data_IF_217906085017
#
_entry.id   IF_217906085017
#
_cell.length_a   1.000
_cell.length_b   1.000
_cell.length_c   1.000
_cell.angle_alpha   90.00
_cell.angle_beta   90.00
_cell.angle_gamma   90.00
#
_symmetry.space_group_name_H-M   'P 1'
#
loop_
_entity.id
_entity.type
_entity.pdbx_description
1 polymer ?
#
# COMPACT_ATOMS: atom_id res chain seq x y z
N UNK A 1 -1.14 -27.91 13.88
CA UNK A 1 -0.76 -26.27 13.04
C UNK A 1 0.34 -26.64 12.63
N UNK A 2 0.30 -26.32 11.18
CA UNK A 2 1.86 -27.03 10.03
C UNK A 2 2.90 -25.80 10.58
N UNK A 3 3.70 -25.86 11.01
CA UNK A 3 4.79 -25.25 11.25
C UNK A 3 6.04 -24.85 9.54
N UNK A 4 5.73 -23.61 9.09
CA UNK A 4 6.33 -23.37 7.74
C UNK A 4 7.29 -22.44 8.01
N UNK A 5 8.61 -22.78 7.22
CA UNK A 5 9.83 -22.56 7.23
C UNK A 5 9.96 -21.53 6.38
N UNK A 6 10.07 -20.31 6.43
CA UNK A 6 10.82 -19.42 5.44
C UNK A 6 12.06 -19.16 4.99
N UNK A 7 12.64 -19.60 3.73
CA UNK A 7 14.20 -19.50 3.83
C UNK A 7 14.31 -18.07 2.55
N UNK A 8 15.67 -17.90 2.70
CA UNK A 8 15.77 -16.17 2.02
C UNK A 8 17.84 -16.29 1.55
N UNK A 9 17.13 -16.60 0.67
CA UNK A 9 19.03 -16.17 0.00
C UNK A 9 19.17 -15.27 -1.37
N UNK A 10 20.32 -14.17 -1.17
CA UNK A 10 20.46 -13.12 -1.97
C UNK A 10 21.30 -13.25 -2.67
N UNK A 11 21.92 -12.99 -3.74
CA UNK A 11 23.53 -13.03 -4.45
C UNK A 11 23.11 -11.57 -5.70
N UNK A 12 23.78 -10.53 -5.88
CA UNK A 12 23.78 -9.51 -6.41
C UNK A 12 22.47 -9.18 -6.66
N UNK A 13 21.59 -9.14 -7.85
CA UNK A 13 20.80 -8.29 -7.86
C UNK A 13 19.49 -9.38 -7.98
N UNK A 14 20.05 -10.66 -7.55
CA UNK A 14 18.33 -11.57 -7.66
C UNK A 14 18.26 -12.45 -6.03
N UNK A 15 17.03 -12.24 -5.74
CA UNK A 15 16.73 -12.63 -4.58
C UNK A 15 16.25 -14.11 -4.71
N UNK A 16 16.28 -15.23 -3.95
CA UNK A 16 15.39 -16.42 -4.56
C UNK A 16 14.43 -16.43 -2.68
N UNK A 17 13.59 -17.08 -2.69
CA UNK A 17 12.66 -17.01 -1.53
C UNK A 17 12.05 -18.54 -1.67
N UNK A 18 12.15 -19.29 -0.57
CA UNK A 18 11.28 -20.87 -0.83
C UNK A 18 10.86 -21.20 0.89
N UNK A 19 8.98 -21.40 0.57
CA UNK A 19 8.60 -21.87 1.68
C UNK A 19 8.44 -23.76 1.46
N UNK A 20 8.90 -23.86 2.83
CA UNK A 20 9.02 -25.46 3.04
C UNK A 20 7.82 -26.07 4.83
N UNK A 21 7.80 -26.81 4.61
CA UNK A 21 7.35 -27.48 6.09
C UNK A 21 8.48 -27.52 7.19
N UNK A 22 8.19 -27.77 8.28
CA UNK A 22 9.43 -27.41 9.11
C UNK A 22 9.77 -29.41 9.31
N UNK A 23 9.62 -29.93 8.73
CA UNK A 23 10.34 -30.87 8.41
C UNK A 23 11.07 -31.21 7.05
N UNK A 24 10.97 -30.16 6.38
CA UNK A 24 12.03 -30.41 5.71
C UNK A 24 13.49 -29.66 6.25
N UNK A 25 14.62 -29.95 5.84
CA UNK A 25 15.83 -29.80 6.37
C UNK A 25 16.42 -28.69 5.76
N UNK A 26 16.66 -27.98 6.84
CA UNK A 26 17.47 -26.69 6.32
C UNK A 26 18.43 -26.30 5.03
N UNK A 27 19.52 -27.48 5.45
CA UNK A 27 20.73 -27.64 4.44
C UNK A 27 19.84 -27.47 3.30
N UNK A 28 18.89 -28.47 2.71
CA UNK A 28 17.99 -28.47 1.74
C UNK A 28 17.20 -27.63 1.02
N UNK A 29 16.52 -26.78 2.08
CA UNK A 29 16.12 -25.64 1.29
C UNK A 29 16.75 -24.97 0.83
N UNK A 30 18.04 -24.22 1.75
CA UNK A 30 19.20 -23.57 1.05
C UNK A 30 19.75 -24.10 -0.52
N UNK A 31 20.44 -25.55 -0.39
CA UNK A 31 20.60 -26.47 -1.55
C UNK A 31 19.54 -25.85 -2.59
N UNK A 32 18.22 -25.94 -2.47
CA UNK A 32 17.11 -25.58 -3.69
C UNK A 32 17.29 -24.22 -3.80
N UNK A 33 17.94 -22.96 -3.31
CA UNK A 33 17.48 -22.18 -3.48
C UNK A 33 18.93 -21.34 -3.94
N UNK A 34 19.99 -21.92 -3.88
CA UNK A 34 21.01 -21.64 -4.82
C UNK A 34 21.07 -22.28 -5.88
N UNK A 35 20.61 -23.51 -6.10
CA UNK A 35 20.15 -24.50 -7.69
C UNK A 35 19.58 -23.93 -8.30
N UNK A 36 18.23 -22.86 -7.73
CA UNK A 36 17.48 -21.91 -8.57
C UNK A 36 18.23 -20.58 -9.12
N UNK A 37 18.70 -20.30 -8.28
CA UNK A 37 19.55 -19.03 -8.72
C UNK A 37 20.63 -18.91 -9.62
N UNK A 38 21.55 -20.42 -9.99
CA UNK A 38 22.44 -20.60 -10.24
C UNK A 38 21.22 -20.80 -11.97
N UNK A 39 20.42 -21.86 -11.94
CA UNK A 39 19.53 -21.30 -13.50
C UNK A 39 19.50 -20.56 -13.53
N UNK A 40 18.74 -19.44 -12.65
CA UNK A 40 18.51 -18.48 -13.26
C UNK A 40 19.35 -17.30 -13.68
N UNK A 41 20.41 -17.42 -13.30
CA UNK A 41 21.54 -16.53 -13.69
C UNK A 41 22.37 -17.40 -15.15
N UNK A 42 21.88 -18.61 -15.50
CA UNK A 42 22.44 -19.36 -16.35
C UNK A 42 21.33 -19.15 -17.32
N UNK A 43 19.96 -18.79 -17.57
CA UNK A 43 18.55 -18.60 -17.94
C UNK A 43 18.81 -17.03 -18.91
N UNK A 44 19.04 -15.96 -18.11
CA UNK A 44 18.84 -14.81 -18.30
C UNK A 44 20.27 -14.30 -17.88
N UNK A 45 20.42 -13.22 -19.29
CA UNK A 45 21.18 -12.35 -18.89
C UNK A 45 21.66 -11.10 -17.94
N UNK A 46 22.46 -10.35 -17.09
CA UNK A 46 21.96 -9.37 -16.41
C UNK A 46 21.69 -7.81 -16.78
N UNK A 47 21.77 -7.79 -18.17
CA UNK A 47 20.60 -6.40 -18.74
C UNK A 47 19.64 -6.72 -19.26
N UNK A 48 19.03 -7.90 -19.20
CA UNK A 48 17.86 -8.25 -19.58
C UNK A 48 16.83 -7.92 -18.03
N UNK A 49 17.45 -8.79 -16.97
CA UNK A 49 16.96 -8.81 -15.63
C UNK A 49 17.27 -6.98 -15.25
N UNK A 50 18.41 -6.63 -15.17
CA UNK A 50 18.33 -4.93 -15.14
C UNK A 50 17.17 -3.61 -15.82
N UNK A 51 16.62 -3.92 -16.80
CA UNK A 51 15.64 -3.70 -17.68
C UNK A 51 14.18 -3.98 -17.81
N UNK A 52 14.12 -5.35 -16.81
CA UNK A 52 12.89 -5.19 -16.86
C UNK A 52 11.86 -5.12 -16.07
N UNK A 53 11.55 -4.00 -16.23
CA UNK A 53 10.49 -2.91 -15.67
C UNK A 53 8.73 -3.71 -15.31
N UNK A 54 8.52 -4.72 -16.05
CA UNK A 54 6.93 -5.25 -16.11
C UNK A 54 7.03 -6.54 -14.75
N UNK A 55 6.98 -6.92 -13.67
CA UNK A 55 6.20 -7.39 -12.92
C UNK A 55 6.25 -8.77 -13.71
N UNK A 56 6.70 -10.33 -13.14
CA UNK A 56 6.61 -11.40 -14.14
C UNK A 56 7.31 -11.13 -15.18
N UNK A 57 8.05 -10.37 -15.51
CA UNK A 57 9.31 -10.33 -17.04
C UNK A 57 9.57 -11.69 -17.43
N UNK A 58 9.48 -12.43 -16.15
CA UNK A 58 10.42 -13.93 -16.50
C UNK A 58 9.89 -15.24 -16.32
N UNK A 59 8.06 -15.26 -16.96
CA UNK A 59 7.16 -16.22 -16.16
C UNK A 59 7.84 -17.76 -16.75
N UNK A 60 8.27 -17.93 -18.22
CA UNK A 60 8.75 -19.12 -18.81
C UNK A 60 9.94 -19.66 -17.59
N UNK A 61 10.63 -19.29 -16.58
CA UNK A 61 10.96 -19.72 -15.48
C UNK A 61 10.13 -20.48 -14.30
N UNK A 62 9.24 -20.87 -14.07
CA UNK A 62 8.47 -21.08 -13.51
C UNK A 62 8.43 -22.71 -14.07
N UNK A 63 8.64 -23.06 -15.24
CA UNK A 63 9.02 -24.49 -15.52
C UNK A 63 10.03 -25.08 -15.21
N UNK A 64 11.40 -24.12 -15.00
CA UNK A 64 12.58 -24.71 -14.06
C UNK A 64 12.20 -24.80 -12.84
N UNK A 65 11.24 -23.78 -11.96
CA UNK A 65 11.50 -24.08 -11.09
C UNK A 65 10.64 -25.10 -10.45
N UNK A 66 9.81 -25.65 -11.06
CA UNK A 66 8.69 -26.75 -11.03
C UNK A 66 9.83 -27.78 -11.34
N UNK A 67 10.48 -27.93 -12.19
CA UNK A 67 11.68 -28.88 -12.41
C UNK A 67 12.41 -29.41 -10.93
N UNK A 68 13.19 -27.94 -10.77
CA UNK A 68 13.56 -28.10 -9.37
C UNK A 68 13.10 -28.72 -8.37
N UNK A 69 12.02 -28.30 -8.24
CA UNK A 69 11.26 -28.93 -6.61
C UNK A 69 10.98 -30.07 -6.99
N UNK A 70 10.62 -30.38 -8.28
CA UNK A 70 10.24 -31.52 -8.26
C UNK A 70 11.27 -32.52 -7.88
N UNK A 71 12.75 -32.21 -8.38
CA UNK A 71 14.03 -33.16 -8.17
C UNK A 71 14.09 -33.26 -6.34
N UNK A 72 13.69 -32.08 -5.80
CA UNK A 72 14.24 -32.04 -4.46
C UNK A 72 13.21 -32.84 -3.81
N UNK A 73 11.99 -32.72 -4.22
CA UNK A 73 10.89 -33.07 -2.91
C UNK A 73 11.12 -34.88 -3.20
N UNK A 74 11.14 -35.46 -4.87
CA UNK A 74 11.00 -36.73 -4.94
C UNK A 74 12.30 -37.70 -5.27
N UNK A 75 13.35 -37.10 -5.62
CA UNK A 75 14.29 -37.45 -6.20
C UNK A 75 15.72 -37.75 -5.05
N UNK A 76 16.07 -38.69 -4.35
CA UNK A 76 17.30 -38.79 -3.56
C UNK A 76 18.47 -37.69 -4.04
N UNK A 77 19.01 -37.10 -2.99
CA UNK A 77 19.37 -36.22 -3.11
C UNK A 77 20.98 -36.82 -2.67
N UNK A 78 21.46 -37.57 -3.83
CA UNK A 78 22.54 -38.38 -3.77
C UNK A 78 23.77 -37.95 -4.98
N UNK A 79 23.56 -36.29 -5.39
CA UNK A 79 24.92 -35.79 -6.44
C UNK A 79 24.67 -34.65 -5.83
N UNK A 80 24.15 -34.20 -4.85
CA UNK A 80 24.17 -33.02 -4.02
C UNK A 80 25.27 -32.90 -2.72
N UNK A 81 26.10 -34.20 -2.53
CA UNK A 81 26.66 -33.86 -1.32
C UNK A 81 27.93 -33.06 -1.20
N UNK A 82 28.48 -32.23 -2.71
CA UNK A 82 29.66 -31.65 -2.48
C UNK A 82 29.15 -29.84 -2.25
N UNK A 83 27.84 -29.78 -2.63
CA UNK A 83 27.04 -28.20 -2.14
C UNK A 83 26.47 -28.33 -0.69
N UNK A 84 25.95 -29.38 -0.70
CA UNK A 84 25.62 -29.81 0.92
C UNK A 84 26.48 -29.76 1.73
N UNK A 85 27.93 -30.18 1.84
CA UNK A 85 29.23 -29.79 3.10
C UNK A 85 29.07 -28.54 3.15
N UNK A 86 29.35 -27.86 1.92
CA UNK A 86 29.83 -26.31 1.55
C UNK A 86 28.88 -25.35 2.40
N UNK A 87 27.34 -25.33 1.82
CA UNK A 87 25.78 -24.89 2.51
C UNK A 87 26.09 -25.27 3.90
N UNK A 88 26.13 -26.41 4.26
CA UNK A 88 26.78 -27.21 5.97
C UNK A 88 27.54 -26.20 6.12
N UNK A 89 28.96 -25.89 6.37
CA UNK A 89 29.42 -25.27 7.02
C UNK A 89 29.47 -23.63 6.59
N UNK A 90 28.89 -23.10 5.65
CA UNK A 90 28.03 -22.00 6.65
C UNK A 90 26.61 -21.65 6.85
N UNK A 91 26.33 -22.21 6.72
CA UNK A 91 25.22 -22.44 8.10
C UNK A 91 25.93 -22.69 9.24
N UNK A 92 26.89 -23.15 9.52
CA UNK A 92 27.34 -23.31 10.97
C UNK A 92 28.32 -22.22 11.26
N UNK A 93 28.81 -21.52 10.17
CA UNK A 93 29.09 -20.15 10.45
C UNK A 93 28.22 -18.61 10.52
N UNK A 94 27.19 -19.22 9.94
CA UNK A 94 26.24 -18.16 9.81
C UNK A 94 24.68 -18.33 10.16
N UNK A 95 24.66 -19.34 11.43
CA UNK A 95 23.22 -19.60 11.63
C UNK A 95 22.00 -18.84 10.77
N UNK A 96 21.09 -19.54 10.49
CA UNK A 96 19.73 -18.59 9.76
C UNK A 96 19.09 -17.89 10.92
N UNK A 97 18.68 -16.79 10.80
CA UNK A 97 18.15 -15.83 11.67
C UNK A 97 16.37 -16.54 11.46
N UNK A 98 16.16 -17.38 12.40
CA UNK A 98 15.16 -17.69 12.94
C UNK A 98 13.79 -16.67 13.55
N UNK A 99 12.86 -16.02 12.18
CA UNK A 99 12.05 -15.33 12.76
C UNK A 99 10.97 -15.49 12.94
N UNK A 100 10.33 -15.54 14.11
CA UNK A 100 9.20 -15.83 14.67
C UNK A 100 8.20 -14.95 14.19
N UNK A 101 6.83 -15.30 13.75
CA UNK A 101 6.08 -14.16 13.53
C UNK A 101 5.45 -13.49 14.86
N UNK A 102 5.81 -13.62 15.86
CA UNK A 102 5.41 -12.77 17.01
C UNK A 102 6.59 -12.33 17.84
N UNK A 103 7.69 -12.14 16.80
CA UNK A 103 8.89 -11.05 17.26
C UNK A 103 9.13 -10.02 15.93
N UNK A 104 7.99 -9.89 15.32
CA UNK A 104 8.05 -8.87 13.97
C UNK A 104 6.68 -8.13 14.72
N UNK A 105 6.74 -7.43 16.15
CA UNK A 105 6.15 -6.10 15.93
C UNK A 105 6.91 -5.05 16.00
N UNK A 106 6.48 -4.48 14.63
CA UNK A 106 6.60 -3.37 14.13
C UNK A 106 7.07 -2.57 14.64
N UNK A 107 8.45 -2.39 14.46
CA UNK A 107 9.43 -1.25 15.05
C UNK A 107 9.80 -0.11 14.11
N UNK A 108 8.46 0.32 13.40
CA UNK A 108 8.51 1.08 12.22
C UNK A 108 8.30 2.63 13.11
N UNK A 109 9.56 2.80 13.56
CA UNK A 109 8.98 4.39 14.40
C UNK A 109 10.59 4.73 14.51
N UNK A 110 10.76 5.63 13.37
CA UNK A 110 12.04 6.93 13.39
C UNK A 110 13.08 6.54 13.35
N UNK A 111 13.54 6.64 12.34
CA UNK A 111 14.69 7.52 12.07
C UNK A 111 15.07 6.94 10.41
N UNK A 112 14.67 8.69 9.42
CA UNK A 112 15.85 8.98 8.36
C UNK A 112 15.53 8.20 7.28
N UNK A 113 14.84 8.49 6.10
CA UNK A 113 15.32 9.01 4.93
C UNK A 113 15.96 7.87 3.99
N UNK A 114 15.04 7.86 2.67
CA UNK A 114 15.18 7.05 1.67
C UNK A 114 14.84 5.21 1.86
N UNK A 115 13.62 5.38 0.92
CA UNK A 115 13.02 4.42 -0.08
C UNK A 115 13.60 2.94 0.47
N UNK A 116 13.13 1.79 1.43
CA UNK A 116 12.84 0.43 1.59
C UNK A 116 11.71 -0.10 0.86
N UNK A 117 11.46 -0.90 0.06
CA UNK A 117 10.74 -1.46 -0.75
C UNK A 117 10.56 -3.24 0.29
N UNK A 118 9.49 -2.98 1.15
CA UNK A 118 8.94 -3.98 1.22
C UNK A 118 7.90 -5.12 0.21
N UNK A 119 9.00 -6.28 -0.26
CA UNK A 119 8.47 -7.24 -0.98
C UNK A 119 7.79 -8.14 0.20
N UNK A 120 6.84 -8.15 0.05
CA UNK A 120 5.90 -9.04 0.48
C UNK A 120 4.73 -9.27 -0.55
N UNK A 121 4.34 -10.72 -0.88
CA UNK A 121 3.82 -10.86 -2.16
C UNK A 121 2.74 -9.89 -1.90
N UNK A 122 2.36 -8.97 -3.02
CA UNK A 122 1.38 -7.69 -3.23
C UNK A 122 0.25 -8.73 -3.14
N UNK A 123 -0.67 -8.28 -1.74
CA UNK A 123 -2.47 -8.63 -1.73
C UNK A 123 -2.69 -7.55 -3.18
N UNK A 124 -3.01 -7.64 -4.59
CA UNK A 124 -3.71 -6.85 -5.02
C UNK A 124 -4.96 -6.18 -4.51
N UNK A 125 -4.31 -5.54 -4.22
CA UNK A 125 -5.76 -4.25 -3.66
C UNK A 125 -6.54 -3.75 -4.37
N UNK A 126 -6.66 -3.79 -5.35
CA UNK A 126 -7.70 -3.60 -6.43
C UNK A 126 -8.92 -3.17 -5.37
N UNK A 127 -8.75 -1.35 -5.37
CA UNK A 127 -9.70 -0.46 -4.66
C UNK A 127 -11.00 -0.59 -5.42
N UNK A 128 -12.03 -1.07 -4.89
CA UNK A 128 -13.39 -1.34 -5.55
C UNK A 128 -13.99 -0.35 -5.93
N UNK A 129 -14.80 -0.53 -7.29
CA UNK A 129 -14.95 -0.02 -8.83
C UNK A 129 -15.77 1.26 -7.71
N UNK A 130 -15.69 3.02 -8.09
CA UNK A 130 -16.48 3.25 -7.23
C UNK A 130 -18.03 3.36 -7.74
N UNK A 131 -18.63 3.13 -6.46
CA UNK A 131 -20.03 3.31 -6.78
C UNK A 131 -20.58 4.25 -7.58
N UNK A 132 -22.03 4.42 -7.95
CA UNK A 132 -22.68 5.26 -8.70
C UNK A 132 -22.55 6.67 -7.20
N UNK A 133 -23.22 6.01 -5.87
CA UNK A 133 -23.33 7.13 -4.78
C UNK A 133 -21.94 7.67 -4.53
N UNK A 134 -21.13 6.82 -4.99
CA UNK A 134 -19.33 7.50 -4.73
C UNK A 134 -19.39 8.76 -5.81
N UNK A 135 -19.32 8.36 -6.95
CA UNK A 135 -19.72 9.49 -7.80
C UNK A 135 -20.42 10.42 -7.77
N UNK A 136 -21.57 10.34 -7.32
CA UNK A 136 -22.46 11.83 -6.72
C UNK A 136 -21.77 12.13 -5.12
N UNK A 137 -21.47 12.07 -4.87
CA UNK A 137 -20.84 12.21 -3.65
C UNK A 137 -19.13 12.82 -4.11
N UNK A 138 -18.78 12.29 -4.80
CA UNK A 138 -17.28 13.18 -5.42
C UNK A 138 -18.39 14.42 -6.35
N UNK A 139 -18.67 14.56 -6.85
CA UNK A 139 -19.33 15.21 -7.77
C UNK A 139 -19.69 16.51 -6.87
N UNK A 140 -20.62 16.02 -6.07
CA UNK A 140 -20.73 16.91 -5.00
C UNK A 140 -19.89 18.00 -3.93
N UNK A 141 -18.97 17.39 -3.59
CA UNK A 141 -17.67 17.58 -2.91
C UNK A 141 -16.90 18.25 -3.64
N UNK A 142 -16.66 18.29 -4.96
CA UNK A 142 -16.07 19.42 -5.95
C UNK A 142 -17.40 20.62 -6.18
N UNK A 143 -18.41 20.30 -5.99
CA UNK A 143 -18.99 21.47 -6.27
C UNK A 143 -19.10 22.60 -4.98
N UNK A 144 -19.15 21.73 -3.90
CA UNK A 144 -18.57 22.57 -2.93
C UNK A 144 -17.61 23.15 -2.42
N UNK A 145 -16.65 22.43 -3.33
CA UNK A 145 -15.44 23.33 -3.01
C UNK A 145 -15.30 24.63 -4.52
N UNK A 146 -15.57 24.33 -5.03
CA UNK A 146 -15.55 25.33 -6.22
C UNK A 146 -16.50 26.55 -5.59
N UNK A 147 -18.16 26.32 -4.70
CA UNK A 147 -18.61 27.47 -4.33
C UNK A 147 -17.67 27.81 -3.18
N UNK A 148 -16.97 27.40 -2.33
CA UNK A 148 -16.39 28.12 -1.24
C UNK A 148 -15.20 29.21 -2.16
N UNK A 149 -14.56 28.13 -3.07
CA UNK A 149 -13.81 29.57 -3.62
C UNK A 149 -14.15 30.47 -4.22
N UNK A 150 -15.09 30.26 -5.23
CA UNK A 150 -15.94 31.31 -5.66
C UNK A 150 -16.05 32.62 -4.36
N UNK A 151 -16.89 32.05 -3.25
CA UNK A 151 -17.07 33.15 -2.46
C UNK A 151 -15.82 33.63 -1.54
N UNK A 152 -14.97 32.56 -1.32
CA UNK A 152 -13.54 33.33 -0.80
C UNK A 152 -12.70 34.30 -1.08
N UNK A 153 -12.71 33.97 -2.76
CA UNK A 153 -12.05 35.39 -3.57
C UNK A 153 -12.65 36.42 -3.88
N UNK A 154 -14.02 36.16 -4.01
CA UNK A 154 -15.09 37.55 -4.08
C UNK A 154 -14.45 38.32 -2.67
N UNK A 155 -14.67 37.82 -1.75
CA UNK A 155 -14.98 38.07 -0.61
C UNK A 155 -13.05 38.21 0.18
N UNK A 156 -11.94 38.29 -0.52
CA UNK A 156 -10.88 38.28 -0.56
C UNK A 156 -10.92 39.86 -1.60
N UNK A 157 -11.13 39.88 -2.43
CA UNK A 157 -11.21 41.28 -3.75
C UNK A 157 -11.52 42.45 -2.28
N UNK A 158 -12.82 41.97 -2.19
CA UNK A 158 -13.39 43.48 -1.24
C UNK A 158 -12.67 43.20 0.16
N UNK A 159 -11.82 42.36 0.74
CA UNK A 159 -11.32 42.61 2.17
C UNK A 159 -10.24 43.44 1.89
N UNK A 160 -9.07 43.18 0.21
CA UNK A 160 -8.19 44.03 -0.22
C UNK A 160 -8.34 45.20 -0.31
N UNK A 161 -9.87 45.41 -0.12
CA UNK A 161 -10.33 46.95 -1.11
C UNK A 161 -10.82 47.92 0.56
N UNK A 162 -10.98 47.35 1.83
CA UNK A 162 -11.34 47.94 3.07
C UNK A 162 -10.50 47.24 3.95
N UNK A 163 -9.43 47.68 4.75
CA UNK A 163 -8.31 47.78 5.99
C UNK A 163 -8.79 46.56 6.67
N UNK A 164 -8.84 45.42 6.26
CA UNK A 164 -8.72 43.89 6.79
C UNK A 164 -9.19 43.44 7.65
N UNK A 165 -10.78 44.26 7.98
CA UNK A 165 -11.98 43.13 9.04
C UNK A 165 -12.49 41.88 8.38
N UNK A 166 -12.38 41.78 7.33
CA UNK A 166 -12.62 40.64 6.54
C UNK A 166 -11.92 39.00 6.37
N UNK A 167 -10.51 39.24 7.27
CA UNK A 167 -9.74 38.18 6.37
C UNK A 167 -9.91 36.97 7.12
N UNK A 168 -10.40 37.02 8.36
CA UNK A 168 -10.80 35.46 9.27
C UNK A 168 -11.91 34.70 8.29
N UNK A 169 -12.69 35.29 7.81
CA UNK A 169 -14.00 35.01 6.78
C UNK A 169 -13.53 34.04 5.37
N UNK A 170 -12.64 35.00 4.98
CA UNK A 170 -11.76 34.05 3.46
C UNK A 170 -10.89 33.32 4.23
N UNK A 171 -9.92 33.19 5.21
CA UNK A 171 -9.53 32.22 5.66
C UNK A 171 -10.08 30.87 5.46
N UNK A 172 -11.61 31.00 6.04
CA UNK A 172 -12.47 29.84 6.66
C UNK A 172 -13.45 29.27 5.03
N UNK A 173 -12.99 30.11 4.07
CA UNK A 173 -13.60 29.97 2.70
C UNK A 173 -12.53 28.81 2.02
N UNK A 174 -11.37 29.68 2.32
CA UNK A 174 -10.13 28.66 1.78
C UNK A 174 -9.96 27.18 2.39
N UNK A 175 -10.37 27.11 3.54
CA UNK A 175 -10.12 26.36 4.47
C UNK A 175 -11.06 25.31 4.25
N UNK A 176 -12.06 25.41 4.06
CA UNK A 176 -13.18 24.66 3.91
C UNK A 176 -13.44 24.28 2.46
N UNK A 177 -12.20 24.89 1.32
CA UNK A 177 -12.42 24.43 -0.25
C UNK A 177 -11.07 23.43 -0.34
N UNK A 178 -9.95 23.67 0.26
CA UNK A 178 -8.76 22.61 0.74
C UNK A 178 -9.36 21.43 1.31
N UNK A 179 -9.97 21.80 2.49
CA UNK A 179 -10.71 20.50 3.23
C UNK A 179 -11.34 19.46 2.16
N UNK A 180 -12.15 20.12 1.17
CA UNK A 180 -13.00 19.27 0.06
C UNK A 180 -11.74 18.47 -0.65
N UNK A 181 -10.81 19.24 -1.09
CA UNK A 181 -10.43 18.95 -1.85
C UNK A 181 -9.64 17.40 -1.03
N UNK A 182 -8.88 17.30 0.06
CA UNK A 182 -8.20 16.67 0.59
C UNK A 182 -8.88 15.39 0.98
N UNK A 183 -10.89 15.48 1.01
CA UNK A 183 -11.70 15.01 1.43
C UNK A 183 -12.00 13.54 -0.08
N UNK A 184 -11.67 14.45 -1.49
CA UNK A 184 -12.01 13.91 -2.68
C UNK A 184 -10.72 13.12 -2.32
N UNK A 185 -9.70 13.56 -2.35
CA UNK A 185 -8.27 12.98 -2.67
C UNK A 185 -8.17 11.53 -1.46
N UNK A 186 -8.59 11.76 -0.38
CA UNK A 186 -8.51 10.58 0.60
C UNK A 186 -9.74 9.40 -0.01
N UNK A 187 -10.75 10.18 -0.55
CA UNK A 187 -11.71 9.21 -1.33
C UNK A 187 -11.10 8.32 -2.58
N UNK A 188 -10.21 9.17 -3.24
CA UNK A 188 -9.73 8.49 -4.57
C UNK A 188 -8.63 7.49 -4.32
N UNK A 189 -7.76 7.95 -3.37
CA UNK A 189 -6.60 7.03 -2.77
C UNK A 189 -6.54 6.88 -1.51
N UNK A 190 -5.91 5.30 -1.19
CA UNK A 190 -5.29 4.57 0.04
C UNK A 190 -4.45 5.41 0.77
N UNK A 191 -4.61 5.68 2.29
CA UNK A 191 -3.64 5.74 2.97
C UNK A 191 -3.60 5.19 4.28
N UNK A 192 -2.61 5.03 5.03
CA UNK A 192 -2.68 4.68 6.60
C UNK A 192 -3.38 5.54 7.12
N UNK A 193 -3.72 5.51 8.46
CA UNK A 193 -4.71 6.37 8.80
C UNK A 193 -6.15 7.08 8.09
N UNK A 194 -6.57 6.48 7.18
CA UNK A 194 -7.87 7.09 6.39
C UNK A 194 -9.21 7.82 7.43
N UNK A 195 -9.59 7.05 8.42
CA UNK A 195 -10.64 7.23 9.66
C UNK A 195 -10.19 8.69 10.19
N UNK A 196 -9.10 8.71 10.57
CA UNK A 196 -9.04 10.03 11.46
C UNK A 196 -8.62 10.85 10.65
N UNK A 197 -7.81 10.96 9.60
CA UNK A 197 -8.06 12.06 8.78
C UNK A 197 -9.07 12.68 7.96
N UNK A 198 -10.07 10.90 8.03
CA UNK A 198 -11.15 12.01 7.28
C UNK A 198 -12.43 12.41 8.58
N UNK A 199 -11.97 11.95 9.48
CA UNK A 199 -12.41 12.58 10.71
C UNK A 199 -12.30 14.62 10.84
N UNK A 200 -10.73 14.57 10.91
CA UNK A 200 -10.41 15.48 10.78
C UNK A 200 -10.93 16.67 10.00
N UNK A 201 -10.84 15.85 8.73
CA UNK A 201 -11.85 17.02 7.75
C UNK A 201 -12.97 17.34 7.91
N UNK A 202 -13.83 16.43 8.15
CA UNK A 202 -15.23 16.49 8.55
C UNK A 202 -15.49 17.20 9.92
N UNK A 203 -14.72 17.47 10.52
CA UNK A 203 -14.88 18.74 11.61
C UNK A 203 -14.44 20.10 11.16
N UNK A 204 -13.22 20.10 10.82
CA UNK A 204 -12.96 21.29 9.27
C UNK A 204 -13.84 21.84 8.64
N UNK A 205 -14.58 21.53 8.17
CA UNK A 205 -15.52 21.30 7.51
C UNK A 205 -16.77 22.11 8.00
N UNK A 206 -17.23 21.33 9.53
CA UNK A 206 -18.43 21.62 10.41
C UNK A 206 -18.15 22.91 10.64
N UNK A 207 -16.83 23.52 11.03
CA UNK A 207 -16.27 24.55 11.96
C UNK A 207 -16.52 25.59 11.20
N UNK A 208 -15.58 25.41 9.76
CA UNK A 208 -15.70 26.67 9.21
C UNK A 208 -16.80 27.39 8.76
N UNK A 209 -17.70 26.01 8.40
CA UNK A 209 -18.99 26.47 7.98
C UNK A 209 -19.78 26.98 8.81
N UNK A 210 -19.62 26.78 10.06
CA UNK A 210 -20.50 27.40 11.30
C UNK A 210 -19.71 28.69 11.53
N UNK A 211 -18.38 28.73 11.49
CA UNK A 211 -18.05 30.00 11.61
C UNK A 211 -18.48 31.07 10.80
N UNK A 212 -18.82 30.92 9.66
CA UNK A 212 -19.47 31.65 8.66
C UNK A 212 -20.59 31.97 8.39
N UNK A 213 -21.57 31.70 9.64
CA UNK A 213 -23.19 31.74 10.18
C UNK A 213 -23.09 33.02 10.26
N UNK A 214 -24.27 33.68 9.34
CA UNK A 214 -24.05 35.25 8.74
C UNK A 214 -23.48 35.42 7.18
N UNK A 215 -22.82 35.18 6.84
CA UNK A 215 -22.59 34.76 5.40
C UNK A 215 -23.21 33.99 4.69
N UNK A 216 -23.69 33.03 5.30
CA UNK A 216 -23.92 31.63 5.04
C UNK A 216 -25.65 31.47 4.75
N UNK A 217 -26.70 31.44 4.13
CA UNK A 217 -28.10 31.04 4.84
C UNK A 217 -27.69 29.59 5.51
N UNK A 218 -28.64 29.58 6.42
CA UNK A 218 -28.79 27.96 7.33
C UNK A 218 -29.24 26.54 6.22
N UNK A 219 -30.19 27.06 5.30
CA UNK A 219 -29.93 25.68 4.15
C UNK A 219 -28.62 25.22 3.62
N UNK A 220 -27.39 26.75 2.93
CA UNK A 220 -26.12 26.35 2.79
C UNK A 220 -25.25 25.88 3.50
N UNK A 221 -25.51 26.01 4.67
CA UNK A 221 -24.77 25.42 6.00
C UNK A 221 -24.80 23.90 6.14
N UNK A 222 -26.26 23.36 5.89
CA UNK A 222 -27.30 22.18 6.53
C UNK A 222 -26.29 21.41 4.45
N UNK A 223 -26.77 21.80 3.68
CA UNK A 223 -26.36 21.27 2.08
C UNK A 223 -24.76 20.66 2.76
N UNK A 224 -23.78 21.82 3.03
CA UNK A 224 -22.27 21.73 3.14
C UNK A 224 -22.16 21.10 3.74
N UNK A 225 -22.47 20.67 5.40
CA UNK A 225 -22.77 19.72 6.09
C UNK A 225 -22.64 18.08 5.82
N UNK A 226 -24.25 17.90 5.11
CA UNK A 226 -24.63 17.09 4.53
C UNK A 226 -23.77 15.77 3.50
N UNK A 227 -23.26 17.03 2.67
CA UNK A 227 -22.30 16.67 1.69
C UNK A 227 -21.16 16.19 2.17
N UNK A 228 -20.41 16.85 3.17
CA UNK A 228 -19.15 16.43 3.96
C UNK A 228 -19.53 15.15 4.85
N UNK A 229 -20.40 15.00 5.53
CA UNK A 229 -21.63 13.70 5.69
C UNK A 229 -21.21 13.02 5.14
N UNK A 230 -21.47 12.57 3.80
CA UNK A 230 -21.95 11.76 2.73
C UNK A 230 -20.88 11.01 2.40
N UNK A 231 -19.78 12.09 2.09
CA UNK A 231 -18.57 11.76 1.80
C UNK A 231 -17.83 10.82 2.86
N UNK A 232 -17.86 11.52 4.16
CA UNK A 232 -16.92 11.00 5.42
C UNK A 232 -17.68 9.53 5.18
N UNK A 233 -18.79 9.40 5.28
CA UNK A 233 -19.17 7.96 5.23
C UNK A 233 -18.29 7.13 4.52
N UNK A 234 -18.97 7.66 3.34
CA UNK A 234 -18.03 6.87 1.90
C UNK A 234 -16.71 6.45 2.13
N UNK A 235 -16.02 7.06 2.68
CA UNK A 235 -14.64 7.17 3.18
C UNK A 235 -14.33 5.89 4.31
N UNK A 236 -15.49 6.22 4.91
CA UNK A 236 -15.16 5.15 6.17
C UNK A 236 -15.86 3.57 6.00
N UNK A 237 -17.15 3.51 5.17
CA UNK A 237 -17.55 2.34 4.27
C UNK A 237 -16.91 1.61 3.64
N UNK A 238 -15.58 2.48 2.61
CA UNK A 238 -15.21 1.32 1.59
C UNK A 238 -14.16 0.68 2.12
N UNK A 239 -14.64 -0.64 2.19
CA UNK A 239 -13.96 -1.71 2.58
C UNK A 239 -12.80 -1.78 1.82
N UNK A 240 -11.16 -2.54 2.16
CA UNK A 240 -10.48 -3.27 0.69
C UNK A 240 -11.05 -4.66 0.75
N UNK A 241 -11.81 -4.56 -0.57
CA UNK A 241 -12.08 -6.43 -0.92
C UNK A 241 -10.49 -6.98 -0.82
N UNK A 242 -11.12 -7.91 -0.01
CA UNK A 242 -9.93 -9.11 0.10
C UNK A 242 -10.51 -9.98 -1.15
N UNK A 243 -9.97 -10.54 -1.97
CA UNK A 243 -10.04 -11.37 -3.44
C UNK A 243 -10.09 -13.02 -2.96
N UNK A 244 -11.95 -13.14 -2.58
CA UNK A 244 -12.08 -14.76 -2.15
C UNK A 244 -11.45 -14.99 -2.68
N UNK A 245 -10.93 -16.50 -2.55
CA UNK A 245 -9.85 -17.61 -2.75
C UNK A 245 -10.85 -18.40 -4.11
N UNK A 246 -10.25 -18.39 -5.60
CA UNK A 246 -10.75 -18.64 -6.60
C UNK A 246 -10.49 -20.25 -6.58
N UNK A 247 -11.17 -20.94 -5.82
CA UNK A 247 -11.22 -22.22 -5.91
C UNK A 247 -11.67 -22.39 -7.73
N UNK A 248 -10.80 -22.45 -8.25
CA UNK A 248 -10.59 -22.91 -9.95
C UNK A 248 -10.60 -24.19 -9.70
N UNK A 249 -11.56 -25.02 -10.75
CA UNK A 249 -11.84 -26.72 -11.06
C UNK A 249 -11.23 -26.68 -12.13
#
# INVERSE_FOLDING_TARGET
MDVFLFSFHSSGDIACMGICTSSCPTVMAFCFLEELQWKFSASYDSTSISLATRSYAFLEFDNIIQKVKYHFNYTSCSQMKNSLEKIQEELKSHPPVLLKLEDTELMNGMINGHTEVQMGSAPTYRMQPVTPLGILSLVLNIMCGALNLIRGVHLAEYSFQEDHEGTGNVIAFLLSFLACIFQCYLYLFHGSSKKMKAFVLFFSICLCNIYLYGLRNIWQILFHIGVASLSSYEILTRQLMEKQPDFGV
#
